data_IF_252529302116
#
_entry.id   IF_252529302116
#
_cell.length_a   1.000
_cell.length_b   1.000
_cell.length_c   1.000
_cell.angle_alpha   90.00
_cell.angle_beta   90.00
_cell.angle_gamma   90.00
#
_symmetry.space_group_name_H-M   'P 1'
#
loop_
_entity.id
_entity.type
_entity.pdbx_description
1 polymer ?
#
# COMPACT_ATOMS: atom_id res chain seq x y z
N UNK A 1 -44.60 0.11 -38.14
CA UNK A 1 -43.22 -0.22 -37.31
C UNK A 1 -42.07 0.69 -37.62
N UNK A 2 -42.01 1.71 -38.52
CA UNK A 2 -41.04 2.99 -38.14
C UNK A 2 -41.24 3.76 -37.46
N UNK A 3 -42.29 4.10 -36.97
CA UNK A 3 -42.78 5.06 -36.05
C UNK A 3 -42.51 5.05 -34.53
N UNK A 4 -42.17 3.92 -34.32
CA UNK A 4 -42.08 2.99 -32.53
C UNK A 4 -40.22 3.14 -32.21
N UNK A 5 -39.73 2.74 -33.28
CA UNK A 5 -38.08 2.87 -32.80
C UNK A 5 -37.68 4.34 -32.77
N UNK A 6 -38.20 4.95 -33.10
CA UNK A 6 -37.61 6.92 -32.99
C UNK A 6 -38.24 7.01 -31.81
N UNK A 7 -39.42 6.88 -30.64
CA UNK A 7 -39.57 7.17 -29.50
C UNK A 7 -39.23 6.79 -28.73
N UNK A 8 -38.09 5.27 -28.73
CA UNK A 8 -37.10 4.65 -28.21
C UNK A 8 -35.95 5.44 -28.11
N UNK A 9 -35.47 5.95 -29.17
CA UNK A 9 -34.03 6.22 -29.23
C UNK A 9 -33.86 7.65 -28.46
N UNK A 10 -35.38 8.44 -28.22
CA UNK A 10 -35.42 9.76 -27.44
C UNK A 10 -35.99 9.20 -25.66
N UNK A 11 -35.64 8.35 -25.67
CA UNK A 11 -35.83 8.45 -23.88
C UNK A 11 -34.66 7.30 -23.51
N UNK A 12 -33.59 7.38 -24.19
CA UNK A 12 -32.03 7.05 -23.44
C UNK A 12 -31.86 8.38 -22.90
N UNK A 13 -32.24 8.27 -21.40
CA UNK A 13 -31.87 9.06 -20.03
C UNK A 13 -30.54 9.34 -20.61
N UNK A 14 -29.66 10.66 -20.77
CA UNK A 14 -27.95 10.73 -20.43
C UNK A 14 -28.07 10.55 -19.30
N UNK A 15 -27.55 9.49 -18.38
CA UNK A 15 -26.83 9.06 -17.18
C UNK A 15 -26.47 10.54 -16.68
N UNK A 16 -26.23 11.24 -15.72
CA UNK A 16 -25.47 12.45 -15.42
C UNK A 16 -24.31 12.27 -15.35
N UNK A 17 -23.22 12.83 -15.95
CA UNK A 17 -21.88 12.53 -15.96
C UNK A 17 -21.51 12.48 -14.54
N UNK A 18 -20.89 11.28 -13.87
CA UNK A 18 -20.00 11.03 -12.59
C UNK A 18 -20.03 12.10 -12.18
N UNK A 19 -20.37 12.99 -10.54
CA UNK A 19 -19.74 14.08 -9.69
C UNK A 19 -18.24 13.42 -10.19
N UNK A 20 -17.72 14.42 -11.21
CA UNK A 20 -15.74 14.27 -10.87
C UNK A 20 -15.70 14.82 -9.80
N UNK A 21 -14.62 14.33 -8.64
CA UNK A 21 -14.48 14.87 -7.60
C UNK A 21 -13.49 16.09 -7.35
N UNK A 22 -14.51 16.67 -6.57
CA UNK A 22 -13.91 18.31 -6.69
C UNK A 22 -12.79 18.77 -5.78
N UNK A 23 -11.96 18.35 -6.54
CA UNK A 23 -10.41 18.86 -6.13
C UNK A 23 -9.99 20.35 -5.76
N UNK A 24 -9.73 20.43 -4.06
CA UNK A 24 -9.23 22.03 -4.16
C UNK A 24 -7.96 22.57 -4.30
N UNK A 25 -7.71 23.50 -4.83
CA UNK A 25 -6.13 23.83 -5.15
C UNK A 25 -6.09 24.50 -3.12
N UNK A 26 -4.68 24.13 -3.06
CA UNK A 26 -3.90 24.25 -1.30
C UNK A 26 -2.48 24.20 -1.84
N UNK A 27 -1.82 24.89 -1.28
CA UNK A 27 -0.30 25.54 -1.53
C UNK A 27 0.00 24.71 0.21
N UNK A 28 0.97 23.31 0.13
CA UNK A 28 2.10 23.10 1.18
C UNK A 28 3.39 22.99 1.09
N UNK A 29 3.90 23.90 2.21
CA UNK A 29 5.31 24.66 1.76
C UNK A 29 5.33 25.12 0.73
N UNK A 30 6.07 25.04 -0.58
CA UNK A 30 6.50 24.92 -1.71
C UNK A 30 5.77 24.93 -3.21
N UNK A 31 4.93 24.10 -2.63
CA UNK A 31 4.25 23.08 -3.67
C UNK A 31 2.46 22.94 -3.37
N UNK A 32 2.23 23.22 -5.18
CA UNK A 32 0.69 23.40 -5.13
C UNK A 32 0.10 22.32 -5.49
N UNK A 33 -1.38 21.69 -4.97
CA UNK A 33 -1.53 20.30 -4.48
C UNK A 33 -3.46 20.90 -5.34
N UNK A 34 -3.95 19.59 -5.98
CA UNK A 34 -5.10 19.48 -6.25
C UNK A 34 -5.77 18.12 -5.54
N UNK A 35 -6.74 18.79 -4.13
CA UNK A 35 -6.96 17.24 -3.51
C UNK A 35 -7.98 17.26 -3.22
N UNK A 36 -8.60 15.72 -3.06
CA UNK A 36 -10.00 15.84 -2.55
C UNK A 36 -9.80 15.90 -1.27
N UNK A 37 -10.19 17.38 0.00
CA UNK A 37 -9.99 17.68 0.57
C UNK A 37 -11.00 16.27 1.78
N UNK A 38 -12.23 15.08 1.68
CA UNK A 38 -12.98 14.78 2.07
C UNK A 38 -11.91 13.32 2.35
N UNK A 39 -11.33 13.40 1.68
CA UNK A 39 -10.08 11.77 2.45
C UNK A 39 -8.74 12.44 2.97
N UNK A 40 -8.58 13.52 3.49
CA UNK A 40 -7.91 14.06 4.35
C UNK A 40 -8.47 15.02 5.50
N UNK A 41 -9.14 14.38 6.74
CA UNK A 41 -9.44 14.76 7.39
C UNK A 41 -9.18 16.17 8.12
N UNK A 42 -7.97 16.31 8.82
CA UNK A 42 -7.03 17.12 9.02
C UNK A 42 -7.36 18.58 8.12
N UNK A 43 -7.05 18.22 6.48
CA UNK A 43 -6.98 19.22 5.89
C UNK A 43 -8.53 19.90 5.29
N UNK A 44 -9.29 19.47 5.53
CA UNK A 44 -10.59 19.08 5.53
C UNK A 44 -10.81 20.47 6.56
N UNK A 45 -10.79 19.69 7.97
CA UNK A 45 -11.14 20.84 9.13
C UNK A 45 -10.45 22.24 8.56
N UNK A 46 -8.51 22.33 8.22
CA UNK A 46 -8.01 23.42 8.14
C UNK A 46 -8.61 24.45 7.05
N UNK A 47 -9.18 23.56 6.09
CA UNK A 47 -9.80 24.31 5.29
C UNK A 47 -11.12 24.76 5.43
N UNK A 48 -11.90 24.83 6.35
CA UNK A 48 -13.23 25.07 6.79
C UNK A 48 -12.97 25.95 7.54
N UNK A 49 -11.88 26.16 8.44
CA UNK A 49 -11.44 26.59 9.42
C UNK A 49 -11.21 28.22 8.58
N UNK A 50 -10.19 28.02 7.52
CA UNK A 50 -9.86 29.23 7.33
C UNK A 50 -10.88 30.23 6.40
N UNK A 51 -11.71 29.44 6.04
CA UNK A 51 -12.69 29.86 4.95
C UNK A 51 -13.64 30.71 5.92
N UNK A 52 -13.72 30.21 7.06
CA UNK A 52 -14.99 30.98 7.80
C UNK A 52 -14.31 31.81 8.35
N UNK A 53 -12.93 31.96 8.77
CA UNK A 53 -12.04 32.85 9.69
C UNK A 53 -11.90 34.23 8.48
N UNK A 54 -12.04 33.85 6.75
CA UNK A 54 -11.29 35.33 6.27
C UNK A 54 -13.15 35.59 5.46
N UNK A 55 -12.74 37.04 5.23
CA UNK A 55 -14.26 37.64 4.56
C UNK A 55 -14.14 37.90 2.87
N UNK A 56 -12.86 37.35 2.71
CA UNK A 56 -12.59 37.53 1.35
C UNK A 56 -11.72 36.02 1.05
N UNK A 57 -12.40 35.46 -0.44
CA UNK A 57 -11.63 34.13 -0.91
C UNK A 57 -10.13 34.09 -1.08
N UNK A 58 -9.30 33.62 -0.37
CA UNK A 58 -7.77 33.67 -0.48
C UNK A 58 -7.29 32.01 -0.66
N UNK A 59 -6.68 32.04 -1.67
CA UNK A 59 -5.55 31.13 -1.83
C UNK A 59 -5.43 30.27 -0.35
N UNK A 60 -5.52 28.72 -0.40
CA UNK A 60 -5.25 28.07 0.92
C UNK A 60 -3.79 27.67 0.93
N UNK A 61 -3.07 28.41 1.95
CA UNK A 61 -1.54 28.12 2.02
C UNK A 61 -1.54 27.27 3.43
N UNK A 62 -0.96 26.08 3.75
CA UNK A 62 -0.07 25.35 4.82
C UNK A 62 1.13 25.26 4.85
N UNK A 63 1.75 25.64 6.01
CA UNK A 63 3.29 25.17 6.18
C UNK A 63 3.55 23.72 5.62
N UNK A 64 4.88 23.92 5.40
CA UNK A 64 5.32 22.27 5.04
C UNK A 64 5.08 20.86 5.64
N UNK A 65 4.32 19.91 5.21
CA UNK A 65 4.42 18.29 6.27
C UNK A 65 5.45 17.49 5.43
N UNK A 66 5.76 17.07 6.62
CA UNK A 66 6.63 16.16 6.49
C UNK A 66 6.42 14.83 5.55
N UNK A 67 7.15 14.18 4.45
CA UNK A 67 6.76 13.03 3.83
C UNK A 67 5.37 13.21 2.83
N UNK A 68 4.81 14.44 2.80
CA UNK A 68 2.98 14.72 2.35
C UNK A 68 2.88 14.02 0.82
N UNK A 69 3.75 14.15 -0.49
CA UNK A 69 4.33 13.46 -1.12
C UNK A 69 3.82 12.03 -1.38
N UNK A 70 4.45 11.25 -0.44
CA UNK A 70 4.35 10.12 0.09
C UNK A 70 2.85 9.32 0.70
N UNK A 71 2.76 10.46 1.40
CA UNK A 71 1.53 9.88 2.08
C UNK A 71 0.24 9.96 1.56
N UNK A 72 0.04 11.13 0.57
CA UNK A 72 -0.40 11.13 -0.70
C UNK A 72 -0.80 10.03 -1.37
N UNK A 73 0.38 9.80 -2.19
CA UNK A 73 0.63 8.96 -3.06
C UNK A 73 -0.02 7.27 -2.67
N UNK A 74 0.15 6.98 -1.15
CA UNK A 74 -0.11 5.92 -0.60
C UNK A 74 -1.84 5.81 -0.09
N UNK A 75 -2.53 7.32 -0.09
CA UNK A 75 -3.66 7.25 -0.18
C UNK A 75 -4.52 7.19 -1.43
N UNK A 76 -4.25 7.79 -2.50
CA UNK A 76 -4.55 7.52 -4.48
C UNK A 76 -3.96 6.29 -4.82
N UNK A 77 -2.88 5.56 -4.41
CA UNK A 77 -2.32 4.59 -5.41
C UNK A 77 -2.30 3.36 -4.32
N UNK A 78 -2.55 3.13 -3.19
CA UNK A 78 -2.33 2.31 -2.32
C UNK A 78 -0.93 2.26 -1.38
N UNK A 79 -0.72 2.09 -0.04
CA UNK A 79 -0.21 1.96 1.26
C UNK A 79 1.15 0.95 0.59
N UNK A 80 1.11 0.17 -0.69
CA UNK A 80 2.48 -0.54 -1.11
C UNK A 80 3.45 0.37 -1.30
N UNK A 81 2.65 1.81 -2.10
CA UNK A 81 3.85 2.84 -2.71
C UNK A 81 4.49 3.43 -1.35
N UNK A 82 4.27 3.30 -0.41
CA UNK A 82 5.12 4.01 0.55
C UNK A 82 6.16 3.74 0.66
N UNK A 83 6.16 1.90 0.38
CA UNK A 83 7.58 1.53 0.63
C UNK A 83 8.61 1.72 -0.49
N UNK A 84 8.12 2.02 -1.75
CA UNK A 84 8.47 1.96 -2.93
C UNK A 84 9.57 3.42 -2.92
N UNK A 85 8.85 4.42 -2.63
CA UNK A 85 8.61 5.67 -2.56
C UNK A 85 9.79 6.04 -1.32
N UNK A 86 9.98 5.49 -0.16
CA UNK A 86 11.08 5.61 0.97
C UNK A 86 12.15 4.70 0.78
N UNK A 87 13.24 5.45 1.09
CA UNK A 87 14.13 4.13 1.36
C UNK A 87 13.98 3.21 2.53
N UNK A 88 14.85 2.09 2.46
CA UNK A 88 14.31 0.74 3.65
C UNK A 88 15.19 1.10 4.98
N UNK A 89 14.64 2.32 5.18
CA UNK A 89 15.02 3.17 6.59
C UNK A 89 13.76 3.21 7.85
N UNK A 90 14.06 3.06 8.86
CA UNK A 90 12.83 2.91 9.58
C UNK A 90 12.61 4.03 10.36
N UNK A 91 13.68 5.20 10.53
CA UNK A 91 13.46 6.45 10.95
C UNK A 91 12.34 7.30 9.50
N UNK A 92 12.43 7.17 8.56
CA UNK A 92 11.66 7.40 7.77
C UNK A 92 10.37 7.10 7.20
N UNK A 93 10.19 5.67 7.92
CA UNK A 93 8.93 5.32 8.12
C UNK A 93 7.76 5.48 9.08
N UNK A 94 8.43 5.86 10.51
CA UNK A 94 8.06 6.43 11.74
C UNK A 94 7.60 7.95 11.21
N UNK A 95 8.22 8.90 10.61
CA UNK A 95 8.06 10.06 10.12
C UNK A 95 6.96 10.04 9.16
N UNK A 96 7.08 9.19 8.29
CA UNK A 96 5.75 9.08 7.41
C UNK A 96 4.83 8.55 8.14
N UNK A 97 4.36 7.78 9.21
CA UNK A 97 3.28 6.94 9.57
C UNK A 97 2.90 8.60 10.69
N UNK A 98 3.73 9.45 11.64
CA UNK A 98 3.31 10.45 12.51
C UNK A 98 2.84 11.75 11.37
N UNK A 99 3.44 11.90 10.08
CA UNK A 99 2.53 12.38 8.81
C UNK A 99 0.73 12.07 8.65
N UNK A 100 0.83 10.19 8.55
CA UNK A 100 -0.85 9.89 8.31
C UNK A 100 -1.26 10.26 9.99
N UNK A 101 -0.94 10.27 11.06
CA UNK A 101 -1.30 10.48 12.28
C UNK A 101 -1.83 12.22 12.42
N UNK A 102 -0.98 13.00 11.97
CA UNK A 102 -0.90 14.27 12.07
C UNK A 102 -2.39 15.00 10.82
N UNK A 103 -2.45 14.23 9.62
CA UNK A 103 -3.53 13.92 8.54
C UNK A 103 -4.73 13.48 9.10
N UNK A 104 -4.59 12.71 9.89
CA UNK A 104 -5.70 11.97 10.84
C UNK A 104 -6.20 11.13 9.72
N UNK A 105 -5.63 10.14 8.99
CA UNK A 105 -5.33 9.06 8.13
C UNK A 105 -5.80 7.87 8.65
N UNK A 106 -6.65 7.00 8.88
CA UNK A 106 -7.36 5.73 9.29
C UNK A 106 -6.47 4.70 8.37
N UNK A 107 -5.45 4.28 8.38
CA UNK A 107 -4.59 3.74 7.57
C UNK A 107 -4.88 2.12 7.84
N UNK A 108 -5.39 2.22 8.62
CA UNK A 108 -5.64 0.51 9.30
C UNK A 108 -7.39 0.18 8.68
N UNK A 109 -8.03 1.32 8.26
CA UNK A 109 -9.61 1.25 7.59
C UNK A 109 -10.39 0.50 8.64
N UNK A 110 -10.14 0.62 9.92
CA UNK A 110 -10.79 -0.14 11.18
C UNK A 110 -10.68 -1.16 10.95
N UNK A 111 -9.58 -1.65 10.50
CA UNK A 111 -9.02 -3.27 10.58
C UNK A 111 -8.54 -3.80 11.87
N UNK A 112 -9.21 -4.99 12.92
CA UNK A 112 -8.02 -5.64 13.55
C UNK A 112 -6.60 -6.19 12.92
N UNK A 113 -5.75 -6.54 14.31
CA UNK A 113 -4.99 -7.32 14.06
C UNK A 113 -5.04 -8.63 13.26
N UNK A 114 -5.66 -9.49 13.74
CA UNK A 114 -6.69 -10.49 12.91
C UNK A 114 -6.99 -10.62 11.36
N UNK A 115 -7.80 -9.29 11.13
CA UNK A 115 -8.25 -9.02 9.79
C UNK A 115 -7.14 -8.83 8.73
N UNK A 116 -6.14 -8.20 9.59
CA UNK A 116 -4.63 -7.62 8.68
C UNK A 116 -4.18 -8.91 8.61
N UNK A 117 -3.59 -9.72 9.51
CA UNK A 117 -3.32 -11.09 9.33
C UNK A 117 -4.17 -11.84 7.99
N UNK A 118 -4.56 -11.82 8.18
CA UNK A 118 -5.94 -12.67 7.39
C UNK A 118 -5.60 -11.90 5.79
N UNK A 119 -5.78 -10.92 5.92
CA UNK A 119 -5.35 -10.33 4.81
C UNK A 119 -4.11 -10.24 3.72
N UNK A 120 -3.51 -10.32 5.07
CA UNK A 120 -1.86 -10.77 4.41
C UNK A 120 -1.48 -11.79 3.21
N UNK A 121 -2.80 -13.15 3.63
CA UNK A 121 -2.34 -14.43 3.73
C UNK A 121 -3.54 -14.77 2.02
N UNK A 122 -4.30 -13.64 1.77
CA UNK A 122 -5.24 -14.30 0.53
C UNK A 122 -4.43 -14.32 -0.65
N UNK A 123 -3.27 -13.88 -0.60
CA UNK A 123 -2.26 -14.73 -1.90
C UNK A 123 -2.01 -15.73 -1.86
N UNK A 124 -2.41 -16.92 -0.87
CA UNK A 124 -1.98 -17.85 -0.63
C UNK A 124 -2.93 -18.76 -1.12
N UNK A 125 -4.13 -18.81 -1.51
CA UNK A 125 -5.35 -19.67 -1.28
C UNK A 125 -4.80 -20.41 -1.96
N UNK A 126 -3.98 -21.82 -2.20
CA UNK A 126 -3.60 -22.65 -3.32
C UNK A 126 -5.12 -23.07 -3.85
N UNK A 127 -6.04 -23.60 -3.49
CA UNK A 127 -6.83 -24.11 -3.87
C UNK A 127 -7.91 -23.53 -5.13
N UNK A 128 -7.69 -22.15 -5.08
CA UNK A 128 -8.38 -20.85 -6.05
C UNK A 128 -7.39 -20.68 -6.93
N UNK A 129 -5.64 -20.74 -6.75
CA UNK A 129 -5.14 -20.29 -7.59
C UNK A 129 -4.68 -21.31 -8.72
N UNK A 130 -5.04 -22.24 -9.00
CA UNK A 130 -5.03 -22.70 -10.14
C UNK A 130 -5.89 -22.82 -10.75
N UNK A 131 -7.11 -22.18 -10.78
CA UNK A 131 -8.05 -21.61 -11.61
C UNK A 131 -8.29 -20.34 -11.98
N UNK A 132 -7.19 -19.02 -11.32
CA UNK A 132 -7.30 -18.01 -11.22
C UNK A 132 -6.53 -17.07 -12.26
N UNK A 133 -7.33 -16.27 -13.21
CA UNK A 133 -6.67 -15.62 -13.99
C UNK A 133 -5.43 -14.84 -13.42
N UNK A 134 -4.86 -14.36 -13.99
CA UNK A 134 -3.12 -13.80 -13.83
C UNK A 134 -3.28 -12.42 -12.93
N UNK A 135 -4.63 -11.52 -14.00
CA UNK A 135 -5.17 -10.11 -13.34
C UNK A 135 -5.15 -10.52 -11.69
N UNK A 136 -6.19 -11.86 -11.68
CA UNK A 136 -6.68 -11.62 -10.01
C UNK A 136 -5.18 -11.84 -9.14
N UNK A 137 -4.51 -12.60 -9.34
CA UNK A 137 -3.50 -13.49 -8.89
C UNK A 137 -2.39 -11.44 -8.68
N UNK A 138 -2.64 -10.63 -9.39
CA UNK A 138 -2.16 -9.48 -8.99
C UNK A 138 -2.66 -8.44 -8.18
N UNK A 139 -4.07 -8.29 -8.21
CA UNK A 139 -4.53 -7.93 -7.96
C UNK A 139 -4.31 -8.48 -5.80
N UNK A 140 -4.16 -9.47 -5.89
CA UNK A 140 -4.11 -10.46 -4.53
C UNK A 140 -2.84 -10.14 -4.04
N UNK A 141 -2.18 -9.78 -5.12
CA UNK A 141 -0.32 -9.45 -4.44
C UNK A 141 -0.31 -7.71 -4.00
N UNK A 142 -0.97 -7.01 -5.12
CA UNK A 142 -1.30 -5.98 -4.59
C UNK A 142 -1.59 -5.20 -3.36
N UNK A 143 -3.08 -6.43 -3.12
CA UNK A 143 -3.64 -5.80 -1.89
C UNK A 143 -2.51 -6.54 -0.43
N UNK A 144 -2.16 -7.43 -0.69
CA UNK A 144 -1.20 -8.20 0.47
C UNK A 144 -0.05 -7.35 0.62
N UNK A 145 0.26 -6.52 -0.64
CA UNK A 145 1.12 -5.32 -0.05
C UNK A 145 0.89 -4.00 0.15
N UNK A 146 -0.51 -3.72 0.26
CA UNK A 146 -0.83 -2.75 1.12
C UNK A 146 -0.78 -2.95 2.33
N UNK A 147 -1.49 -4.57 2.80
CA UNK A 147 -1.67 -5.03 4.23
C UNK A 147 -0.61 -4.77 5.23
N UNK A 148 0.31 -4.98 4.12
CA UNK A 148 1.94 -5.11 4.79
C UNK A 148 2.23 -3.96 5.11
N UNK A 149 2.17 -2.90 4.94
CA UNK A 149 2.51 -1.62 5.13
C UNK A 149 1.54 -1.28 6.49
N UNK A 150 0.23 -1.80 6.75
CA UNK A 150 -1.18 -1.71 7.56
C UNK A 150 -0.54 -2.49 9.07
N UNK A 151 -0.02 -3.74 8.71
CA UNK A 151 0.87 -4.95 9.42
C UNK A 151 2.07 -3.45 10.14
N UNK A 152 2.90 -2.64 9.31
CA UNK A 152 3.94 -1.60 9.58
C UNK A 152 3.30 -0.26 10.61
N UNK A 153 2.25 -0.07 10.28
CA UNK A 153 1.72 1.17 10.71
C UNK A 153 0.94 0.54 12.23
N UNK A 154 0.41 -0.56 12.07
CA UNK A 154 0.20 -1.23 13.60
C UNK A 154 0.62 -1.77 14.06
N UNK A 155 2.40 -1.67 14.12
CA UNK A 155 3.82 -2.26 14.65
C UNK A 155 3.85 -1.10 15.67
N UNK A 156 4.14 -0.46 14.91
CA UNK A 156 4.97 1.28 15.26
C UNK A 156 3.84 2.09 15.89
N UNK A 157 2.48 2.14 15.56
CA UNK A 157 1.72 3.02 16.26
C UNK A 157 0.59 2.35 16.58
N UNK A 158 0.34 1.26 16.31
CA UNK A 158 -1.03 0.75 17.25
C UNK A 158 -0.74 0.34 18.78
N UNK A 159 -1.67 0.15 19.17
CA UNK A 159 -2.13 -0.18 20.79
C UNK A 159 -2.63 -2.24 20.40
N UNK A 160 -2.17 -2.57 21.31
CA UNK A 160 -2.27 -3.63 21.53
C UNK A 160 -3.10 -4.49 22.66
N UNK A 161 -4.15 -5.05 22.55
CA UNK A 161 -4.66 -5.47 23.78
C UNK A 161 -3.72 -5.94 25.44
N UNK A 162 -3.20 -7.06 24.37
CA UNK A 162 -2.58 -7.88 25.28
C UNK A 162 -1.04 -8.41 24.34
N UNK A 163 0.13 -7.49 24.96
CA UNK A 163 1.65 -7.00 24.15
C UNK A 163 1.79 -8.27 23.65
N UNK A 164 1.45 -9.46 24.79
CA UNK A 164 2.83 -10.75 24.93
C UNK A 164 2.08 -11.72 23.89
N UNK A 165 0.48 -11.78 23.81
CA UNK A 165 0.47 -12.62 23.45
C UNK A 165 -0.04 -11.96 21.65
N UNK A 166 -0.06 -10.67 21.40
CA UNK A 166 0.00 -10.24 20.12
C UNK A 166 1.08 -10.03 19.72
N UNK A 167 2.49 -10.37 20.17
CA UNK A 167 4.08 -9.93 19.63
C UNK A 167 3.88 -11.34 19.09
N UNK A 168 3.37 -12.61 18.96
CA UNK A 168 3.48 -13.49 19.07
C UNK A 168 2.93 -13.66 17.80
N UNK A 169 1.42 -12.91 17.58
CA UNK A 169 0.59 -13.11 16.76
C UNK A 169 1.39 -12.00 14.92
N UNK A 170 1.95 -10.93 15.90
CA UNK A 170 2.69 -10.16 15.00
C UNK A 170 3.98 -10.61 14.39
N UNK A 171 4.41 -11.55 15.01
CA UNK A 171 6.23 -12.25 14.66
C UNK A 171 5.44 -13.26 13.68
N UNK A 172 4.53 -14.42 14.13
CA UNK A 172 3.92 -14.89 12.63
C UNK A 172 3.83 -14.13 11.29
N UNK A 173 3.26 -12.90 11.59
CA UNK A 173 3.04 -11.89 9.95
C UNK A 173 4.17 -11.44 9.80
N UNK A 174 4.96 -11.11 10.69
CA UNK A 174 6.35 -10.65 10.12
C UNK A 174 7.36 -11.46 9.42
N UNK A 175 7.02 -12.99 9.90
CA UNK A 175 7.65 -14.35 9.54
C UNK A 175 7.27 -14.35 8.18
N UNK A 176 5.89 -14.40 7.54
CA UNK A 176 5.28 -14.37 6.79
C UNK A 176 5.85 -13.52 5.64
N UNK A 177 5.60 -12.21 6.09
CA UNK A 177 6.39 -11.14 4.97
C UNK A 177 7.64 -11.53 4.86
N UNK A 178 8.65 -11.85 5.65
CA UNK A 178 10.01 -12.13 5.26
C UNK A 178 10.26 -13.19 4.75
N UNK A 179 10.08 -14.47 4.51
CA UNK A 179 10.01 -15.59 4.12
C UNK A 179 8.89 -15.49 2.29
N UNK A 180 8.52 -14.28 1.92
CA UNK A 180 8.06 -14.25 0.73
C UNK A 180 8.50 -13.65 0.07
N UNK A 181 9.69 -13.81 -0.66
CA UNK A 181 10.08 -13.25 -1.77
C UNK A 181 9.33 -12.74 -2.85
N UNK A 182 8.82 -13.45 -3.44
CA UNK A 182 7.75 -13.63 -4.38
C UNK A 182 6.76 -12.35 -4.49
N UNK A 183 6.27 -12.39 -3.44
CA UNK A 183 5.02 -11.10 -2.86
C UNK A 183 5.86 -10.08 -2.38
N UNK A 184 6.56 -9.79 -1.55
CA UNK A 184 6.98 -8.63 -0.62
C UNK A 184 8.62 -8.69 -1.04
N UNK A 185 8.63 -7.87 -1.77
CA UNK A 185 10.14 -7.04 -2.04
C UNK A 185 11.02 -6.64 -0.66
N UNK A 186 12.51 -6.77 -0.92
CA UNK A 186 13.26 -7.15 0.14
C UNK A 186 13.31 -5.42 1.11
N UNK A 187 13.10 -4.25 0.04
CA UNK A 187 12.59 -3.08 1.10
C UNK A 187 11.46 -3.02 2.03
N UNK A 188 10.12 -3.16 1.76
CA UNK A 188 9.38 -4.35 2.72
C UNK A 188 9.65 -5.08 3.52
N UNK A 189 10.39 -6.08 3.26
CA UNK A 189 10.94 -7.24 4.11
C UNK A 189 11.85 -6.50 5.62
N UNK A 190 12.77 -5.90 5.00
CA UNK A 190 13.54 -4.77 5.34
C UNK A 190 12.87 -4.29 6.64
N UNK A 191 12.16 -3.75 6.31
CA UNK A 191 11.49 -2.30 7.19
C UNK A 191 10.84 -3.10 8.04
N UNK A 192 9.94 -3.99 7.71
CA UNK A 192 8.71 -5.03 8.49
C UNK A 192 9.27 -5.60 9.53
N UNK A 193 10.44 -6.00 8.95
CA UNK A 193 11.82 -6.61 10.21
C UNK A 193 12.08 -6.02 11.34
N UNK A 194 12.77 -4.84 11.01
CA UNK A 194 13.41 -3.30 11.79
C UNK A 194 12.01 -3.22 12.77
N UNK A 195 11.01 -2.82 12.85
CA UNK A 195 9.62 -2.38 13.04
C UNK A 195 9.73 -3.53 14.66
N UNK A 196 9.44 -4.55 14.01
CA UNK A 196 8.92 -5.70 15.00
C UNK A 196 10.40 -5.60 16.11
N UNK A 197 11.55 -5.76 15.84
CA UNK A 197 13.01 -5.85 16.48
C UNK A 197 12.75 -4.55 16.97
N UNK A 198 12.23 -3.47 16.40
CA UNK A 198 12.32 -1.95 17.46
C UNK A 198 10.68 -1.76 18.45
N UNK A 199 10.03 -2.47 18.41
CA UNK A 199 9.12 -2.41 18.81
C UNK A 199 8.68 -3.78 20.17
N UNK A 200 9.25 -4.97 19.76
CA UNK A 200 9.07 -6.24 20.74
C UNK A 200 10.43 -6.54 21.29
N UNK A 201 10.43 -7.33 22.45
CA UNK A 201 11.63 -7.74 22.86
C UNK A 201 11.50 -9.42 21.80
N UNK A 202 13.16 -9.40 21.19
CA UNK A 202 12.85 -10.91 20.13
C UNK A 202 14.02 -11.58 21.02
N UNK A 203 13.20 -12.91 20.95
CA UNK A 203 13.82 -14.08 21.42
C UNK A 203 14.55 -14.56 20.63
N UNK A 204 15.88 -15.00 21.12
CA UNK A 204 16.96 -16.05 20.74
C UNK A 204 16.45 -16.83 19.28
N UNK A 205 15.46 -17.38 19.79
CA UNK A 205 14.55 -18.53 18.65
C UNK A 205 13.83 -17.34 17.36
N UNK A 206 13.43 -16.54 17.97
CA UNK A 206 12.29 -15.95 17.03
C UNK A 206 13.67 -14.71 15.99
N UNK A 207 14.42 -14.20 16.81
CA UNK A 207 16.11 -13.81 16.16
C UNK A 207 16.11 -14.48 14.67
N UNK A 208 16.78 -15.74 14.91
CA UNK A 208 17.48 -17.03 14.20
C UNK A 208 16.66 -17.23 13.32
N UNK A 209 14.73 -17.11 13.31
CA UNK A 209 13.83 -17.64 12.82
C UNK A 209 13.88 -16.14 11.31
N UNK A 210 14.01 -15.51 11.90
CA UNK A 210 14.09 -14.16 10.73
C UNK A 210 15.66 -13.86 9.84
N UNK A 211 17.01 -14.13 10.78
CA UNK A 211 17.52 -14.41 10.02
C UNK A 211 17.94 -15.15 9.34
N UNK A 212 17.22 -16.42 9.18
CA UNK A 212 17.10 -17.00 8.15
C UNK A 212 17.17 -16.31 6.44
N UNK A 213 16.10 -15.79 6.94
CA UNK A 213 15.77 -15.18 5.50
C UNK A 213 16.20 -13.73 5.15
N UNK A 214 17.52 -13.31 5.49
CA UNK A 214 17.92 -12.24 5.46
C UNK A 214 19.11 -12.49 4.27
N UNK A 215 18.89 -11.81 3.47
CA UNK A 215 19.45 -11.99 2.04
C UNK A 215 21.08 -11.11 1.93
N UNK A 216 21.95 -12.04 1.94
CA UNK A 216 22.98 -11.23 2.07
C UNK A 216 23.98 -11.09 0.61
N UNK A 217 22.93 -11.55 -0.30
CA UNK A 217 23.80 -11.32 -1.76
C UNK A 217 23.70 -10.09 -2.33
N UNK A 218 23.95 -9.15 -2.43
CA UNK A 218 24.34 -7.32 -3.02
C UNK A 218 23.67 -7.41 -4.36
N UNK A 219 24.06 -8.41 -5.05
CA UNK A 219 23.90 -8.63 -7.02
C UNK A 219 21.90 -9.16 -6.75
N UNK A 220 21.63 -9.95 -6.23
CA UNK A 220 19.99 -9.96 -5.96
C UNK A 220 19.17 -8.90 -5.08
N UNK A 221 19.32 -7.99 -4.41
CA UNK A 221 18.98 -6.62 -3.39
C UNK A 221 18.88 -5.89 -4.61
N UNK A 222 20.12 -5.88 -5.53
CA UNK A 222 19.96 -4.67 -6.47
C UNK A 222 19.24 -4.76 -7.98
N UNK A 223 19.15 -6.30 -8.50
CA UNK A 223 18.17 -6.69 -9.08
C UNK A 223 16.81 -6.50 -8.84
N UNK A 224 16.44 -6.79 -7.24
CA UNK A 224 14.87 -6.83 -6.84
C UNK A 224 14.19 -5.17 -6.54
N UNK A 225 15.37 -4.38 -6.58
CA UNK A 225 15.43 -2.75 -6.01
C UNK A 225 15.07 -2.32 -7.83
N UNK A 226 15.66 -2.40 -8.50
CA UNK A 226 15.52 -1.80 -10.01
C UNK A 226 14.32 -2.62 -10.38
N UNK A 227 13.87 -3.31 -10.17
CA UNK A 227 12.15 -3.57 -10.79
C UNK A 227 10.84 -3.13 -9.78
N UNK A 228 11.61 -1.97 -8.70
CA UNK A 228 11.00 -1.43 -7.77
C UNK A 228 10.41 0.23 -8.17
N UNK A 229 11.07 0.60 -9.17
CA UNK A 229 11.69 1.58 -9.80
C UNK A 229 10.61 2.04 -10.91
N UNK A 230 9.87 1.17 -11.64
CA UNK A 230 9.12 1.29 -12.80
C UNK A 230 7.88 1.91 -12.62
N UNK A 231 7.34 3.22 -12.65
CA UNK A 231 6.58 3.54 -13.37
C UNK A 231 5.57 2.85 -14.82
N UNK A 232 4.67 2.28 -14.13
CA UNK A 232 3.33 1.73 -15.39
C UNK A 232 3.86 0.12 -15.29
N UNK A 233 2.76 -0.46 -15.66
CA UNK A 233 2.49 -1.97 -16.09
C UNK A 233 3.78 -3.14 -15.72
N UNK A 234 3.55 -3.98 -14.52
CA UNK A 234 4.52 -4.94 -14.12
C UNK A 234 4.38 -6.14 -15.54
N UNK A 235 5.74 -5.88 -16.59
CA UNK A 235 5.74 -7.17 -17.54
C UNK A 235 5.77 -8.06 -17.18
N UNK A 236 5.24 -8.91 -18.41
CA UNK A 236 4.62 -10.77 -17.87
C UNK A 236 6.28 -10.96 -17.76
N UNK A 237 6.60 -11.79 -17.22
CA UNK A 237 7.71 -12.76 -17.18
C UNK A 237 7.11 -13.80 -17.79
N UNK A 238 6.98 -14.32 -18.92
CA UNK A 238 7.15 -15.40 -19.83
C UNK A 238 8.02 -16.27 -19.38
N UNK A 239 7.49 -17.15 -18.40
CA UNK A 239 8.54 -18.56 -18.09
C UNK A 239 8.69 -19.14 -19.55
N UNK A 240 9.90 -18.98 -19.68
CA UNK A 240 11.12 -19.91 -20.75
C UNK A 240 10.42 -21.31 -20.39
N UNK A 241 9.81 -22.07 -21.10
CA UNK A 241 9.76 -23.61 -21.32
C UNK A 241 10.96 -23.58 -21.73
N UNK A 242 11.43 -24.29 -21.23
CA UNK A 242 12.73 -25.00 -21.66
C UNK A 242 12.01 -26.81 -21.68
N UNK A 243 10.93 -27.34 -22.39
CA UNK A 243 10.64 -28.43 -22.72
C UNK A 243 10.29 -28.84 -24.44
N UNK A 244 11.21 -29.28 -25.11
CA UNK A 244 11.45 -29.97 -26.26
C UNK A 244 12.34 -29.54 -27.15
N UNK A 245 13.30 -31.20 -27.00
CA UNK A 245 13.59 -31.80 -27.79
C UNK A 245 13.74 -33.17 -27.53
N UNK A 246 12.50 -33.92 -27.78
CA UNK A 246 12.38 -35.35 -27.89
C UNK A 246 11.82 -35.64 -29.03
N UNK A 247 12.80 -36.28 -30.28
CA UNK A 247 12.95 -37.19 -31.49
C UNK A 247 14.30 -37.09 -31.92
N UNK A 248 14.93 -38.20 -32.01
CA UNK A 248 14.87 -39.22 -32.46
C UNK A 248 15.30 -39.23 -33.85
N UNK A 249 17.20 -39.69 -33.74
CA UNK A 249 17.22 -40.44 -35.34
C UNK A 249 18.76 -41.41 -35.16
N UNK A 250 18.59 -42.07 -35.26
CA UNK A 250 19.97 -43.43 -35.01
C UNK A 250 20.39 -43.84 -34.16
#
# INVERSE_FOLDING_TARGET
MAELDDLLNNLKVTEPPDPTPTTTPIKIGDKDYHLELSEIPYLSAFANFETKAQTQPKELVHGPIAHFDVALKGIESGFRQCFRSLPPDLAQHHALCETYEFLCIDVLGGQSLNEIIGSLKTGKNKRKAVYKPVLERKDDKAKARDTAFKLLYLILYGEFEDETKDSAKVYNAVIFVVSNPKTFKWRTRKVVRAAYEERFVVSVKQRAGLDRWEKEDAAKLAVENDGDVTTEVEYVDYGSDYSAFVNEFC
#
